data_IF_567198658286
#
_entry.id   IF_567198658286
#
_cell.length_a   1.000
_cell.length_b   1.000
_cell.length_c   1.000
_cell.angle_alpha   90.00
_cell.angle_beta   90.00
_cell.angle_gamma   90.00
#
_symmetry.space_group_name_H-M   'P 1'
#
loop_
_entity.id
_entity.type
_entity.pdbx_description
1 polymer ?
#
# COMPACT_ATOMS: atom_id res chain seq x y z
N UNK A 1 -16.58 -13.01 23.86
CA UNK A 1 -17.26 -11.85 23.74
C UNK A 1 -17.06 -10.61 23.91
N UNK A 2 -16.30 -9.46 23.02
CA UNK A 2 -16.01 -8.30 23.18
C UNK A 2 -17.54 -7.66 22.22
N UNK A 3 -18.23 -6.71 23.48
CA UNK A 3 -19.38 -6.23 23.19
C UNK A 3 -18.42 -5.00 22.53
N UNK A 4 -19.05 -4.35 21.51
CA UNK A 4 -19.03 -3.18 20.09
C UNK A 4 -20.00 -2.31 20.67
N UNK A 5 -18.98 -1.23 21.50
CA UNK A 5 -19.63 -0.18 22.06
C UNK A 5 -19.17 0.84 21.41
N UNK A 6 -19.96 0.81 20.15
CA UNK A 6 -19.83 2.19 18.89
C UNK A 6 -20.32 3.16 19.54
N UNK A 7 -19.39 3.95 20.32
CA UNK A 7 -20.33 5.43 21.01
C UNK A 7 -19.71 6.80 19.96
N UNK A 8 -20.41 6.70 18.64
CA UNK A 8 -20.78 7.81 17.89
C UNK A 8 -21.79 7.35 16.91
N UNK A 9 -22.80 7.54 16.27
CA UNK A 9 -23.71 7.76 15.68
C UNK A 9 -23.06 8.50 14.36
N UNK A 10 -22.39 7.32 13.46
CA UNK A 10 -21.93 8.15 12.22
C UNK A 10 -22.94 8.87 11.54
N UNK A 11 -22.51 10.17 11.09
CA UNK A 11 -23.93 10.91 10.23
C UNK A 11 -24.61 10.05 8.79
N UNK A 12 -25.82 9.92 9.17
CA UNK A 12 -26.64 9.38 7.75
C UNK A 12 -25.91 10.18 6.77
N UNK A 13 -25.52 9.43 6.00
CA UNK A 13 -25.23 9.68 4.26
C UNK A 13 -27.09 9.88 3.38
N UNK A 14 -27.11 10.83 2.54
CA UNK A 14 -28.49 11.24 1.58
C UNK A 14 -28.30 10.53 0.70
N UNK A 15 -29.81 9.84 0.30
CA UNK A 15 -30.01 8.92 -0.32
C UNK A 15 -29.38 8.93 -1.84
N UNK A 16 -29.34 10.09 -2.55
CA UNK A 16 -28.47 10.40 -3.81
C UNK A 16 -27.38 10.30 -3.65
N UNK A 17 -26.07 10.92 -1.85
CA UNK A 17 -24.94 10.68 -2.04
C UNK A 17 -24.29 9.18 -2.21
N UNK A 18 -25.52 8.32 -1.28
CA UNK A 18 -25.30 6.94 -1.17
C UNK A 18 -25.35 5.63 -2.79
N UNK A 19 -25.96 6.75 -3.37
CA UNK A 19 -26.44 6.28 -4.57
C UNK A 19 -25.14 6.57 -5.73
N UNK A 20 -24.80 8.05 -5.58
CA UNK A 20 -23.39 7.94 -6.03
C UNK A 20 -22.50 7.28 -5.75
N UNK A 21 -22.07 7.07 -4.63
CA UNK A 21 -20.84 6.06 -4.35
C UNK A 21 -20.89 4.55 -4.80
N UNK A 22 -22.22 4.31 -4.57
CA UNK A 22 -22.62 2.98 -5.56
C UNK A 22 -22.67 2.89 -6.64
N UNK A 23 -22.93 3.80 -6.96
CA UNK A 23 -22.46 3.82 -8.45
C UNK A 23 -21.36 3.77 -9.25
N UNK A 24 -20.52 5.19 -8.52
CA UNK A 24 -18.83 5.02 -8.51
C UNK A 24 -18.16 4.18 -8.41
N UNK A 25 -18.33 3.12 -7.12
CA UNK A 25 -17.91 1.67 -6.73
C UNK A 25 -17.93 0.85 -8.26
N UNK A 26 -18.92 0.54 -8.01
CA UNK A 26 -19.58 -0.31 -9.20
C UNK A 26 -19.05 -0.02 -10.58
N UNK A 27 -19.04 1.04 -11.07
CA UNK A 27 -17.95 1.16 -12.53
C UNK A 27 -16.61 1.00 -12.38
N UNK A 28 -16.28 1.38 -10.67
CA UNK A 28 -14.26 1.22 -10.61
C UNK A 28 -14.13 0.06 -10.93
N UNK A 29 -14.89 -1.00 -10.12
CA UNK A 29 -14.77 -2.79 -9.58
C UNK A 29 -14.67 -2.55 -11.21
N UNK A 30 -15.74 -2.76 -12.27
CA UNK A 30 -16.11 -3.29 -13.67
C UNK A 30 -15.01 -2.88 -14.31
N UNK A 31 -14.16 -1.56 -14.26
CA UNK A 31 -12.88 -1.11 -15.03
C UNK A 31 -11.49 -1.95 -14.94
N UNK A 32 -11.39 -2.44 -13.30
CA UNK A 32 -10.51 -3.43 -12.45
C UNK A 32 -10.82 -4.82 -13.31
N UNK A 33 -11.49 -4.85 -13.14
CA UNK A 33 -12.23 -6.68 -13.21
C UNK A 33 -12.22 -6.99 -15.36
N UNK A 34 -12.52 -5.55 -15.87
CA UNK A 34 -12.25 -5.48 -17.24
C UNK A 34 -11.06 -5.59 -17.76
N UNK A 35 -9.92 -4.74 -17.17
CA UNK A 35 -8.41 -4.85 -17.64
C UNK A 35 -7.81 -5.77 -17.00
N UNK A 36 -7.95 -6.63 -16.37
CA UNK A 36 -7.66 -8.46 -15.76
C UNK A 36 -7.92 -9.05 -16.73
N UNK A 37 -9.01 -8.94 -17.77
CA UNK A 37 -9.59 -10.00 -18.21
C UNK A 37 -10.10 -11.39 -17.91
N UNK A 38 -10.22 -12.55 -18.47
CA UNK A 38 -10.96 -13.55 -18.10
C UNK A 38 -9.82 -14.46 -17.58
N UNK A 39 -8.34 -13.88 -17.02
CA UNK A 39 -7.22 -14.63 -15.96
C UNK A 39 -7.70 -15.13 -14.80
N UNK A 40 -7.48 -15.76 -14.43
CA UNK A 40 -7.29 -16.87 -12.88
C UNK A 40 -8.19 -16.05 -11.96
N UNK A 41 -9.30 -16.54 -11.12
CA UNK A 41 -10.21 -15.99 -10.20
C UNK A 41 -9.45 -15.85 -9.09
N UNK A 42 -8.23 -16.48 -9.02
CA UNK A 42 -7.16 -16.01 -7.65
C UNK A 42 -6.09 -15.35 -7.68
N UNK A 43 -5.83 -14.31 -9.01
CA UNK A 43 -5.20 -13.08 -8.63
C UNK A 43 -5.48 -12.50 -9.26
N UNK A 44 -6.92 -11.82 -8.53
CA UNK A 44 -7.38 -10.55 -9.05
C UNK A 44 -6.63 -9.40 -8.09
N UNK A 45 -6.36 -8.30 -8.30
CA UNK A 45 -5.82 -7.07 -8.40
C UNK A 45 -6.36 -6.26 -6.91
N UNK A 46 -5.65 -5.63 -6.15
CA UNK A 46 -6.75 -5.40 -5.02
C UNK A 46 -6.91 -3.93 -5.16
N UNK A 47 -8.13 -3.33 -5.35
CA UNK A 47 -8.81 -1.88 -5.31
C UNK A 47 -8.76 -1.33 -4.09
N UNK A 48 -7.64 -0.72 -3.39
CA UNK A 48 -7.54 0.44 -2.56
C UNK A 48 -8.46 1.66 -2.96
N UNK A 49 -9.75 1.68 -1.88
CA UNK A 49 -10.50 2.63 -2.05
C UNK A 49 -9.56 3.86 -1.53
N UNK A 50 -9.03 5.07 -1.77
CA UNK A 50 -8.71 6.48 -1.24
C UNK A 50 -9.60 6.81 -0.95
N UNK A 51 -9.58 6.99 0.85
CA UNK A 51 -10.61 8.21 1.40
C UNK A 51 -10.25 8.83 2.42
N UNK A 52 -9.09 10.15 1.83
CA UNK A 52 -8.40 10.74 3.05
C UNK A 52 -9.27 12.25 2.17
N UNK A 53 -9.53 13.00 3.55
CA UNK A 53 -10.58 14.01 3.16
C UNK A 53 -11.86 13.51 2.98
N UNK A 54 -12.26 12.35 3.00
CA UNK A 54 -13.51 11.40 2.96
C UNK A 54 -14.11 11.51 4.66
N UNK A 55 -15.48 11.91 4.67
CA UNK A 55 -16.12 12.04 6.42
C UNK A 55 -16.53 9.98 6.38
N UNK A 56 -16.39 9.83 7.15
CA UNK A 56 -16.36 8.32 7.49
C UNK A 56 -17.77 7.97 7.51
N UNK A 57 -18.45 8.51 7.19
CA UNK A 57 -19.53 8.40 6.82
C UNK A 57 -19.99 7.74 5.00
N UNK A 58 -19.23 8.09 4.12
CA UNK A 58 -18.99 7.94 2.92
C UNK A 58 -17.82 6.77 2.44
N UNK A 59 -17.24 5.93 3.84
CA UNK A 59 -16.56 4.73 3.72
C UNK A 59 -17.26 3.87 4.25
N UNK A 60 -18.30 4.20 4.97
CA UNK A 60 -19.11 3.01 5.48
C UNK A 60 -20.54 2.58 4.50
N UNK A 61 -20.55 3.62 3.63
CA UNK A 61 -21.88 3.51 3.01
C UNK A 61 -20.64 2.37 1.46
N UNK A 62 -19.30 2.52 1.04
CA UNK A 62 -18.58 1.82 0.65
C UNK A 62 -18.49 0.42 1.30
N UNK A 63 -18.00 0.55 2.41
CA UNK A 63 -18.43 -0.43 3.28
C UNK A 63 -19.12 -1.56 3.26
N UNK A 64 -20.28 -1.39 2.90
CA UNK A 64 -21.68 -1.86 3.41
C UNK A 64 -22.26 -2.20 1.81
N UNK A 65 -21.19 -1.85 1.01
CA UNK A 65 -21.22 -2.43 -0.50
C UNK A 65 -19.95 -3.46 -0.80
N UNK A 66 -19.43 -3.50 0.25
CA UNK A 66 -18.50 -5.07 0.43
C UNK A 66 -16.74 -4.37 0.27
N UNK A 67 -16.77 -3.15 0.06
CA UNK A 67 -15.25 -2.65 0.03
C UNK A 67 -14.63 -2.94 1.37
N UNK A 68 -13.41 -3.68 1.23
CA UNK A 68 -12.20 -3.45 2.36
C UNK A 68 -11.42 -2.85 2.79
N UNK A 69 -10.63 -2.48 1.43
CA UNK A 69 -9.49 -1.91 1.20
C UNK A 69 -9.46 -0.53 1.01
N UNK A 70 -9.35 0.42 2.22
CA UNK A 70 -9.30 1.98 2.28
C UNK A 70 -7.63 2.43 2.63
N UNK A 71 -7.40 3.59 1.83
CA UNK A 71 -6.20 3.67 1.45
C UNK A 71 -6.59 5.11 2.39
N UNK A 72 -5.89 5.69 3.55
CA UNK A 72 -5.12 6.79 3.95
C UNK A 72 -4.15 7.66 3.64
N UNK A 73 -4.06 9.20 4.27
CA UNK A 73 -2.63 9.74 3.69
C UNK A 73 -1.95 10.43 5.46
N UNK A 74 -3.17 10.38 6.47
CA UNK A 74 -2.50 11.21 7.08
C UNK A 74 -2.71 9.91 8.52
N UNK A 75 -2.04 10.10 9.45
CA UNK A 75 -2.24 9.13 10.43
C UNK A 75 -3.12 9.49 11.47
N UNK A 76 -3.59 10.95 11.66
CA UNK A 76 -4.56 11.47 12.74
C UNK A 76 -5.89 10.71 12.15
N UNK A 77 -5.98 11.07 10.65
CA UNK A 77 -7.39 11.12 10.03
C UNK A 77 -8.00 9.48 10.08
N UNK A 78 -6.63 8.64 9.55
CA UNK A 78 -6.88 7.12 10.02
C UNK A 78 -6.91 6.66 10.79
N UNK A 79 -6.57 7.05 12.06
CA UNK A 79 -6.87 6.83 13.59
C UNK A 79 -8.04 6.86 14.35
N UNK A 80 -8.65 8.46 13.99
CA UNK A 80 -10.28 8.88 13.94
C UNK A 80 -11.07 8.06 13.40
N UNK A 81 -10.96 7.55 11.87
CA UNK A 81 -11.68 6.71 11.25
C UNK A 81 -11.73 4.90 11.68
N UNK A 82 -10.38 4.69 12.10
CA UNK A 82 -10.62 3.67 12.63
C UNK A 82 -11.53 3.22 14.00
N UNK A 83 -11.66 4.17 15.00
CA UNK A 83 -12.81 3.99 15.75
C UNK A 83 -13.76 4.14 15.68
N UNK A 84 -14.11 4.74 14.14
CA UNK A 84 -15.41 4.74 14.30
C UNK A 84 -15.97 3.79 13.71
N UNK A 85 -14.92 3.16 12.54
CA UNK A 85 -15.66 2.36 11.33
C UNK A 85 -15.17 0.78 12.06
N UNK A 86 -15.97 -0.25 10.95
CA UNK A 86 -15.95 -1.93 11.25
C UNK A 86 -14.19 -2.09 11.50
N UNK A 87 -14.12 -3.08 12.03
CA UNK A 87 -12.86 -3.78 12.54
C UNK A 87 -12.06 -4.21 11.40
N UNK A 88 -13.30 -4.87 10.12
CA UNK A 88 -13.25 -5.62 9.07
C UNK A 88 -12.73 -4.77 8.18
N UNK A 89 -12.49 -3.86 8.31
CA UNK A 89 -11.76 -2.94 7.29
C UNK A 89 -10.27 -2.83 7.23
N UNK A 90 -9.70 -3.25 5.87
CA UNK A 90 -8.64 -3.33 6.13
C UNK A 90 -7.66 -2.27 5.71
N UNK A 91 -7.09 -1.36 6.81
CA UNK A 91 -6.79 -0.07 6.46
C UNK A 91 -5.12 -0.21 5.53
N UNK A 92 -4.75 0.47 4.06
CA UNK A 92 -3.42 0.52 4.13
C UNK A 92 -3.26 2.70 4.38
N UNK A 93 -1.97 2.59 4.83
CA UNK A 93 -1.54 3.96 4.94
C UNK A 93 -0.73 4.32 3.52
N UNK A 94 -1.00 5.13 3.34
CA UNK A 94 -0.41 5.50 1.85
C UNK A 94 0.07 6.83 1.39
N UNK A 95 0.22 7.39 2.69
CA UNK A 95 0.66 8.67 2.48
C UNK A 95 2.05 8.78 3.29
N UNK A 96 2.92 9.92 3.38
CA UNK A 96 4.30 9.82 4.00
C UNK A 96 4.35 10.00 5.73
N UNK A 97 4.72 8.61 6.41
CA UNK A 97 5.01 8.34 7.38
C UNK A 97 6.20 8.99 8.35
N UNK A 98 5.84 10.36 9.51
CA UNK A 98 7.02 11.37 10.14
C UNK A 98 7.12 9.48 11.13
N UNK A 99 8.54 9.18 11.52
CA UNK A 99 8.72 8.37 12.24
C UNK A 99 8.39 8.59 13.71
N UNK A 100 7.42 10.16 14.69
CA UNK A 100 6.93 10.03 15.51
C UNK A 100 6.10 10.14 15.61
N UNK A 101 4.99 9.76 14.30
CA UNK A 101 3.94 8.81 14.70
C UNK A 101 4.03 7.88 14.18
N UNK A 102 4.91 7.01 14.04
CA UNK A 102 4.52 5.23 14.44
C UNK A 102 3.90 4.52 14.96
N UNK A 103 4.39 5.04 16.60
CA UNK A 103 3.71 4.54 17.62
C UNK A 103 1.48 4.86 17.59
N UNK A 104 1.57 5.68 17.07
CA UNK A 104 -0.17 6.08 16.71
C UNK A 104 -0.43 5.43 15.48
N UNK A 105 0.06 5.43 14.48
CA UNK A 105 -0.15 4.52 13.45
C UNK A 105 -0.81 3.31 14.12
N UNK A 106 1.01 2.59 14.37
CA UNK A 106 0.54 1.07 15.24
C UNK A 106 -0.64 0.58 16.03
N UNK A 107 -0.86 1.78 16.43
CA UNK A 107 -2.62 1.46 17.84
C UNK A 107 -3.94 1.17 17.25
N UNK A 108 -3.22 1.14 15.55
CA UNK A 108 -4.73 0.77 15.02
C UNK A 108 -4.77 -0.83 14.73
N UNK A 109 -5.70 -1.61 15.32
CA UNK A 109 -5.52 -2.81 15.48
C UNK A 109 -5.75 -3.87 13.97
N UNK A 110 -6.66 -3.02 12.95
CA UNK A 110 -6.76 -3.31 11.39
C UNK A 110 -6.11 -2.65 10.91
N UNK A 111 -4.80 -2.29 10.69
CA UNK A 111 -4.23 -1.48 10.33
C UNK A 111 -3.47 -2.61 9.67
N UNK A 112 -3.68 -3.20 7.52
CA UNK A 112 -3.29 -3.75 7.04
C UNK A 112 -2.29 -3.51 6.42
N UNK A 113 -1.63 -2.58 6.26
CA UNK A 113 -0.67 -2.54 5.11
C UNK A 113 0.38 -1.21 5.69
N UNK A 114 1.89 -0.59 5.53
CA UNK A 114 2.11 0.43 5.16
C UNK A 114 2.99 0.59 3.77
N UNK A 115 2.24 1.20 3.30
CA UNK A 115 3.18 1.05 1.54
C UNK A 115 3.82 2.32 1.32
N UNK A 116 4.79 3.06 2.47
CA UNK A 116 5.33 4.01 2.03
C UNK A 116 6.68 4.17 2.61
N UNK A 117 7.42 2.81 3.02
CA UNK A 117 8.77 2.57 3.81
C UNK A 117 9.42 3.12 2.39
N UNK A 118 10.62 3.62 3.23
CA UNK A 118 11.65 4.72 2.03
C UNK A 118 13.15 4.82 3.07
N UNK A 119 12.96 4.31 4.48
CA UNK A 119 14.10 4.04 5.29
C UNK A 119 14.10 3.30 6.35
N UNK A 120 15.29 2.77 6.99
CA UNK A 120 15.57 1.57 7.80
C UNK A 120 15.09 2.73 9.23
N UNK A 121 14.91 3.90 9.27
CA UNK A 121 14.50 4.57 10.36
C UNK A 121 12.84 4.36 10.57
N UNK A 122 12.17 4.70 9.58
CA UNK A 122 10.67 4.52 9.32
C UNK A 122 10.55 2.54 9.75
N UNK A 123 11.47 2.13 8.86
CA UNK A 123 10.94 0.47 9.53
C UNK A 123 11.38 0.28 10.80
N UNK A 124 12.22 0.30 11.87
CA UNK A 124 12.63 0.35 13.32
C UNK A 124 11.21 0.89 13.41
N UNK A 125 11.15 2.61 13.71
CA UNK A 125 9.94 3.16 14.38
C UNK A 125 9.12 2.01 14.42
N UNK A 126 8.29 2.11 13.28
CA UNK A 126 7.26 1.51 13.33
C UNK A 126 7.21 -0.43 13.35
N UNK A 127 8.33 -1.23 13.37
CA UNK A 127 8.35 -2.44 13.93
C UNK A 127 8.68 -2.53 15.48
N UNK A 128 9.59 -1.29 16.65
CA UNK A 128 9.15 -1.15 17.37
C UNK A 128 8.00 -0.69 18.27
N UNK A 129 7.28 -0.09 17.34
CA UNK A 129 5.96 0.50 18.10
C UNK A 129 4.59 -0.98 17.77
N UNK A 130 5.21 -1.38 16.75
CA UNK A 130 3.75 -2.97 16.84
C UNK A 130 3.78 -3.69 18.37
N UNK A 131 2.29 -3.89 18.38
CA UNK A 131 1.90 -4.39 19.35
C UNK A 131 2.41 -5.81 19.97
N UNK A 132 2.79 -6.61 20.47
CA UNK A 132 3.19 -7.92 21.12
C UNK A 132 2.09 -9.16 20.56
N UNK A 133 2.55 -9.98 19.75
CA UNK A 133 1.36 -10.50 19.51
C UNK A 133 0.87 -11.08 17.90
N UNK A 134 0.94 -9.43 17.32
CA UNK A 134 0.34 -9.32 16.59
C UNK A 134 0.55 -9.86 15.62
N UNK A 135 0.28 -10.22 14.59
CA UNK A 135 0.61 -10.81 12.77
C UNK A 135 1.55 -9.26 12.28
N UNK A 136 2.69 -9.61 11.75
CA UNK A 136 3.48 -8.69 10.97
C UNK A 136 2.71 -7.93 10.24
N UNK A 137 2.91 -6.94 10.30
CA UNK A 137 2.53 -5.84 9.60
C UNK A 137 2.99 -5.66 8.17
N UNK A 138 2.46 -6.04 6.98
CA UNK A 138 2.69 -5.84 5.74
C UNK A 138 3.06 -4.43 5.34
N UNK A 139 4.67 -4.57 4.87
CA UNK A 139 5.15 -3.37 4.47
C UNK A 139 5.17 -3.77 2.71
N UNK A 140 5.18 -2.16 2.08
CA UNK A 140 5.45 -1.92 0.68
C UNK A 140 6.78 -0.70 0.80
N UNK A 141 8.11 -1.30 -0.07
CA UNK A 141 8.91 -0.05 0.02
C UNK A 141 8.61 1.03 -0.94
N UNK A 142 8.51 2.23 -0.74
CA UNK A 142 8.34 2.93 -1.81
C UNK A 142 9.18 3.31 -2.73
N UNK A 143 9.23 3.17 -4.28
CA UNK A 143 10.70 3.77 -5.16
C UNK A 143 10.04 4.65 -5.82
N UNK A 144 11.07 5.88 -5.59
CA UNK A 144 10.57 7.30 -7.27
C UNK A 144 11.24 6.58 -8.08
N UNK A 145 9.95 6.11 -9.27
CA UNK A 145 10.44 5.69 -10.47
C UNK A 145 10.63 7.26 -11.59
N UNK A 146 9.86 8.15 -10.99
CA UNK A 146 9.70 9.29 -11.72
C UNK A 146 11.32 10.32 -11.78
N UNK A 147 12.59 9.81 -11.20
CA UNK A 147 13.47 10.39 -11.34
C UNK A 147 13.10 11.95 -11.24
N UNK A 148 12.70 12.14 -10.35
CA UNK A 148 12.25 13.90 -10.07
C UNK A 148 12.72 14.06 -8.51
N UNK A 149 13.93 14.46 -7.91
CA UNK A 149 14.41 14.88 -6.69
C UNK A 149 13.37 15.49 -5.45
N UNK A 150 12.32 15.81 -6.22
CA UNK A 150 10.90 16.75 -5.24
C UNK A 150 10.29 15.46 -4.78
N UNK A 151 10.29 14.27 -5.30
CA UNK A 151 9.37 13.22 -5.32
C UNK A 151 10.05 11.68 -4.31
N UNK A 152 8.97 11.97 -3.11
CA UNK A 152 9.87 10.52 -2.19
C UNK A 152 9.70 8.75 -2.73
N UNK A 153 10.74 8.67 -2.26
CA UNK A 153 10.95 6.96 -2.38
C UNK A 153 12.46 6.65 -2.46
N UNK A 154 12.80 5.56 -2.44
CA UNK A 154 14.52 5.24 -3.13
C UNK A 154 14.77 5.09 -4.10
N UNK A 155 15.80 5.55 -4.64
CA UNK A 155 15.82 5.14 -6.21
C UNK A 155 16.30 3.70 -6.63
N UNK A 156 15.12 3.76 -7.57
CA UNK A 156 15.07 2.52 -8.75
C UNK A 156 16.41 1.63 -8.33
N UNK A 157 16.26 0.20 -8.88
CA UNK A 157 16.95 -0.80 -9.60
C UNK A 157 17.17 -0.73 -10.84
N UNK A 158 18.65 -0.65 -11.26
CA UNK A 158 18.73 -1.16 -12.82
C UNK A 158 19.09 -1.98 -13.03
N UNK A 159 18.78 -2.88 -13.70
CA UNK A 159 19.19 -4.74 -14.00
C UNK A 159 20.67 -4.46 -15.15
N UNK A 160 20.85 -2.96 -15.06
CA UNK A 160 22.05 -2.14 -15.30
C UNK A 160 23.26 -1.64 -14.45
N UNK A 161 23.01 -1.93 -13.54
CA UNK A 161 23.65 -0.97 -12.14
C UNK A 161 24.90 -2.87 -12.14
N UNK A 162 26.06 -3.45 -12.56
CA UNK A 162 26.74 -4.40 -12.73
C UNK A 162 27.35 -3.02 -11.66
N UNK A 163 27.06 -3.65 -10.38
CA UNK A 163 28.03 -2.90 -9.38
C UNK A 163 29.62 -2.99 -9.66
N UNK A 164 30.15 -1.77 -9.84
CA UNK A 164 31.27 -1.98 -10.23
C UNK A 164 32.12 -2.18 -8.92
N UNK A 165 31.85 -2.35 -7.72
CA UNK A 165 31.91 -3.33 -7.02
C UNK A 165 31.09 -4.45 -6.53
N UNK A 166 31.18 -5.56 -6.83
CA UNK A 166 30.10 -6.15 -6.17
C UNK A 166 30.06 -6.28 -4.32
N UNK A 167 30.45 -5.16 -4.02
CA UNK A 167 30.42 -5.45 -2.68
C UNK A 167 29.48 -4.24 -2.06
N UNK A 168 28.45 -3.22 -2.81
CA UNK A 168 27.76 -2.20 -2.25
C UNK A 168 26.60 -2.00 -2.61
N UNK A 169 25.79 -2.48 -1.62
CA UNK A 169 24.15 -2.60 -1.76
C UNK A 169 23.57 -1.13 -2.08
N UNK A 170 22.55 -1.16 -2.92
CA UNK A 170 21.88 0.09 -3.21
C UNK A 170 21.25 0.63 -1.77
N UNK A 171 20.95 1.56 -1.38
CA UNK A 171 19.77 1.68 -0.39
C UNK A 171 18.02 1.26 -0.47
N UNK A 172 17.95 0.72 -1.37
CA UNK A 172 16.56 -0.50 -1.58
C UNK A 172 17.18 -2.20 -1.32
N UNK A 173 18.42 -2.16 -1.51
CA UNK A 173 18.61 -3.33 -1.00
C UNK A 173 18.64 -3.52 0.08
N UNK A 174 19.57 -2.37 0.91
CA UNK A 174 20.03 -2.08 2.55
C UNK A 174 18.57 -2.25 3.49
N UNK A 175 17.79 -1.41 2.56
CA UNK A 175 16.31 -1.69 3.18
C UNK A 175 15.36 -2.63 3.43
N UNK A 176 15.55 -3.15 2.45
CA UNK A 176 14.68 -4.49 2.17
C UNK A 176 15.45 -5.65 3.25
N UNK A 177 16.73 -6.01 3.13
CA UNK A 177 17.65 -6.50 3.78
C UNK A 177 17.40 -6.17 5.48
N UNK A 178 17.49 -5.23 5.89
CA UNK A 178 16.74 -4.84 7.37
C UNK A 178 15.84 -5.19 7.41
N UNK A 179 14.67 -4.76 6.73
CA UNK A 179 13.29 -5.26 7.26
C UNK A 179 13.05 -7.08 7.08
N UNK A 180 13.65 -7.15 6.25
CA UNK A 180 13.56 -8.92 6.35
C UNK A 180 14.44 -9.69 7.30
N UNK A 181 15.27 -8.85 7.88
CA UNK A 181 16.33 -9.72 8.95
C UNK A 181 16.30 -9.22 10.14
N UNK A 182 16.02 -8.02 10.35
CA UNK A 182 15.93 -7.12 11.65
C UNK A 182 14.64 -6.36 12.37
N UNK A 183 13.59 -6.73 11.45
CA UNK A 183 12.32 -6.47 12.11
C UNK A 183 11.30 -7.32 11.61
N UNK A 184 11.10 -8.27 12.30
CA UNK A 184 10.57 -9.36 12.62
C UNK A 184 8.68 -9.38 12.98
N UNK A 185 8.56 -8.27 13.12
CA UNK A 185 7.47 -7.43 13.19
C UNK A 185 6.36 -6.74 11.97
N UNK A 186 7.29 -6.73 11.07
CA UNK A 186 7.06 -6.44 9.29
C UNK A 186 7.08 -7.79 8.86
N UNK A 187 6.05 -6.98 7.86
CA UNK A 187 6.44 -8.49 6.39
C UNK A 187 6.61 -7.62 5.28
N UNK A 188 8.10 -7.84 4.50
CA UNK A 188 8.24 -7.13 3.03
C UNK A 188 7.36 -8.10 2.32
N UNK A 189 6.47 -7.13 1.38
CA UNK A 189 5.03 -7.49 0.51
C UNK A 189 5.26 -7.15 -0.93
N UNK A 190 6.36 -5.85 -0.76
CA UNK A 190 6.00 -5.49 -1.92
C UNK A 190 6.47 -3.75 -2.53
N UNK A 191 6.72 -3.81 -3.57
CA UNK A 191 6.93 -2.26 -3.84
C UNK A 191 5.97 -1.60 -4.26
N UNK A 192 6.01 0.16 -4.23
CA UNK A 192 5.22 0.71 -4.30
C UNK A 192 5.36 2.10 -5.08
N UNK A 193 4.90 2.99 -6.00
CA UNK A 193 5.39 3.82 -6.90
C UNK A 193 3.92 5.05 -6.42
N UNK A 194 4.29 6.29 -6.77
CA UNK A 194 3.57 7.06 -7.04
C UNK A 194 3.19 7.66 -8.29
N UNK A 195 4.63 7.39 -9.40
CA UNK A 195 4.59 7.79 -10.71
C UNK A 195 4.96 9.04 -10.89
N UNK A 196 4.78 9.33 -11.77
CA UNK A 196 5.44 11.11 -12.71
C UNK A 196 3.81 11.03 -13.25
N UNK A 197 3.34 12.64 -12.84
CA UNK A 197 2.09 13.03 -12.68
C UNK A 197 1.93 13.07 -14.82
N UNK A 198 2.85 13.65 -15.20
CA UNK A 198 2.74 13.95 -16.95
C UNK A 198 2.43 12.46 -17.33
N UNK A 199 3.36 11.38 -16.79
CA UNK A 199 3.04 9.95 -17.47
C UNK A 199 1.71 9.37 -17.59
N UNK A 200 1.03 9.33 -15.89
CA UNK A 200 -0.31 9.57 -15.70
C UNK A 200 -1.39 10.03 -16.12
N UNK A 201 -1.21 11.45 -17.06
CA UNK A 201 -1.76 11.66 -17.86
C UNK A 201 -1.71 11.41 -19.14
N UNK A 202 -0.74 10.96 -19.95
CA UNK A 202 -0.68 10.66 -21.25
C UNK A 202 -0.60 9.40 -21.25
N UNK A 203 -0.74 8.21 -19.99
CA UNK A 203 -1.17 6.94 -20.32
C UNK A 203 -2.45 6.32 -21.09
N UNK A 204 -3.03 7.25 -21.76
CA UNK A 204 -4.78 7.22 -22.06
C UNK A 204 -4.66 6.47 -23.46
N UNK A 205 -3.44 6.64 -24.67
CA UNK A 205 -3.46 6.31 -25.84
C UNK A 205 -2.47 5.57 -26.79
N UNK A 206 -1.34 5.43 -26.15
CA UNK A 206 -0.82 4.13 -27.01
C UNK A 206 0.18 3.96 -26.35
N UNK A 207 1.09 4.82 -25.73
CA UNK A 207 2.51 4.51 -24.65
C UNK A 207 2.63 3.71 -23.40
N UNK A 208 3.47 2.80 -23.39
CA UNK A 208 3.52 2.06 -21.67
C UNK A 208 3.99 2.83 -20.92
N UNK A 209 3.58 3.21 -20.13
CA UNK A 209 4.20 4.01 -18.48
C UNK A 209 5.45 3.63 -18.18
N UNK A 210 6.49 4.60 -18.21
CA UNK A 210 7.89 4.05 -17.99
C UNK A 210 8.19 3.62 -16.67
N UNK A 211 7.11 4.72 -16.04
CA UNK A 211 7.03 4.39 -13.82
C UNK A 211 7.02 2.68 -13.99
N UNK A 212 5.55 2.36 -14.62
CA UNK A 212 5.17 1.23 -13.80
C UNK A 212 6.19 0.18 -14.66
N UNK A 213 6.53 -0.06 -15.80
CA UNK A 213 8.33 -0.90 -16.02
C UNK A 213 9.00 -0.36 -15.18
N UNK A 214 9.81 0.66 -15.17
CA UNK A 214 10.76 0.96 -13.88
C UNK A 214 10.22 0.39 -12.64
N UNK A 215 9.13 0.25 -12.07
CA UNK A 215 8.80 -0.25 -10.63
C UNK A 215 9.00 -2.46 -11.43
N UNK A 216 8.58 -2.57 -11.99
CA UNK A 216 8.53 -4.00 -12.39
C UNK A 216 10.09 -4.37 -12.44
N UNK A 217 10.39 -3.89 -13.26
CA UNK A 217 12.49 -4.36 -13.31
C UNK A 217 12.94 -3.97 -11.96
N UNK A 218 12.45 -3.36 -11.38
CA UNK A 218 13.13 -3.32 -10.10
C UNK A 218 12.83 -4.32 -8.96
N UNK A 219 11.45 -4.52 -9.33
CA UNK A 219 11.05 -5.56 -8.09
C UNK A 219 11.87 -6.87 -8.78
N UNK A 220 11.29 -7.34 -10.34
CA UNK A 220 11.84 -8.50 -10.65
C UNK A 220 13.62 -8.38 -10.31
N UNK A 221 14.52 -7.41 -10.12
CA UNK A 221 15.90 -7.28 -9.73
C UNK A 221 16.21 -7.67 -8.70
N UNK A 222 15.21 -6.84 -7.33
CA UNK A 222 15.50 -7.60 -6.06
C UNK A 222 15.22 -8.49 -5.50
N UNK A 223 14.22 -9.04 -6.45
CA UNK A 223 13.33 -10.78 -6.14
C UNK A 223 14.73 -11.21 -6.16
N UNK A 224 14.78 -11.30 -7.04
CA UNK A 224 16.46 -12.05 -7.75
C UNK A 224 17.57 -12.02 -6.81
N UNK A 225 17.94 -10.70 -6.12
CA UNK A 225 18.79 -10.65 -5.22
C UNK A 225 18.30 -11.23 -3.96
N UNK A 226 17.18 -10.53 -3.46
CA UNK A 226 16.45 -11.39 -2.03
C UNK A 226 16.64 -13.00 -2.16
N UNK A 227 16.93 -13.50 -3.42
CA UNK A 227 16.93 -15.22 -3.58
C UNK A 227 18.03 -15.37 -3.57
N UNK A 228 19.17 -14.67 -4.17
CA UNK A 228 20.12 -15.00 -4.11
C UNK A 228 21.34 -14.96 -2.83
N UNK A 229 20.91 -13.86 -2.04
CA UNK A 229 21.28 -13.58 -0.65
C UNK A 229 20.72 -14.30 0.70
N UNK A 230 19.18 -14.17 0.06
CA UNK A 230 18.65 -14.17 2.07
C UNK A 230 17.88 -15.56 1.53
N UNK A 231 17.90 -16.05 0.93
CA UNK A 231 17.05 -17.34 0.93
C UNK A 231 18.40 -18.57 1.12
N UNK A 232 17.43 -19.44 2.42
CA UNK A 232 18.18 -20.31 2.48
C UNK A 232 18.59 -21.58 1.66
N UNK A 233 19.52 -21.51 0.80
CA UNK A 233 20.17 -23.14 0.85
C UNK A 233 21.48 -22.77 -0.35
N UNK A 234 21.78 -21.67 -0.64
CA UNK A 234 23.49 -21.25 -1.09
C UNK A 234 24.32 -20.05 -0.82
N UNK A 235 25.02 -20.93 0.26
CA UNK A 235 26.42 -20.04 0.75
C UNK A 235 26.37 -18.94 2.37
N UNK A 236 25.29 -19.02 3.27
CA UNK A 236 25.48 -19.02 4.80
C UNK A 236 25.57 -20.08 5.21
N UNK A 237 26.62 -19.86 6.05
CA UNK A 237 26.93 -20.82 7.57
C UNK A 237 25.94 -20.83 8.40
N UNK A 238 25.03 -21.52 8.90
CA UNK A 238 24.63 -21.34 10.09
C UNK A 238 25.07 -20.27 10.57
N UNK A 239 24.42 -19.05 11.13
CA UNK A 239 24.73 -18.20 12.26
C UNK A 239 24.13 -19.25 13.67
N UNK A 240 25.57 -20.01 14.07
CA UNK A 240 25.32 -20.45 15.10
C UNK A 240 24.42 -19.47 15.79
N UNK A 241 23.05 -19.18 15.73
CA UNK A 241 22.41 -18.46 17.28
C UNK A 241 21.90 -19.71 18.08
N UNK A 242 22.85 -19.62 19.85
CA UNK A 242 22.77 -20.90 20.36
C UNK A 242 21.33 -20.90 21.24
N UNK A 243 20.14 -20.65 20.37
CA UNK A 243 19.09 -20.88 21.07
C UNK A 243 18.33 -21.68 20.42
N UNK A 244 18.18 -22.84 20.22
CA UNK A 244 17.31 -23.85 19.49
C UNK A 244 17.05 -23.56 18.45
N UNK A 245 17.38 -24.59 17.73
CA UNK A 245 17.43 -24.80 15.88
C UNK A 245 16.01 -24.91 15.36
N UNK A 246 15.06 -23.98 15.30
CA UNK A 246 13.94 -23.70 14.29
C UNK A 246 14.17 -23.53 12.76
N UNK A 247 14.47 -24.58 12.15
CA UNK A 247 14.48 -24.40 10.69
C UNK A 247 13.44 -23.81 10.15
N UNK A 248 12.63 -23.52 10.74
CA UNK A 248 11.39 -22.61 10.19
C UNK A 248 11.40 -20.86 10.24
N UNK A 249 12.22 -20.04 10.54
CA UNK A 249 12.32 -19.19 9.87
C UNK A 249 13.34 -19.25 8.89
N UNK A 250 12.37 -19.55 7.72
CA UNK A 250 13.12 -18.78 6.13
C UNK A 250 12.52 -17.44 6.05
N UNK A 251 13.36 -16.69 5.90
CA UNK A 251 12.76 -15.21 5.39
C UNK A 251 12.14 -15.35 4.37
N UNK A 252 10.91 -14.91 4.85
CA UNK A 252 10.05 -14.92 3.65
C UNK A 252 9.54 -13.51 3.51
N UNK A 253 9.65 -13.24 1.86
CA UNK A 253 9.34 -12.35 1.42
C UNK A 253 7.87 -12.77 0.52
N UNK A 254 7.25 -11.81 0.56
CA UNK A 254 6.09 -12.09 -0.32
C UNK A 254 5.11 -13.21 0.22
N UNK A 255 4.75 -13.73 0.66
CA UNK A 255 4.47 -15.01 1.29
C UNK A 255 3.00 -15.41 0.68
N UNK A 256 2.19 -13.91 0.69
CA UNK A 256 0.79 -14.00 0.39
C UNK A 256 0.82 -14.27 -0.96
N UNK A 257 1.91 -13.86 -1.73
CA UNK A 257 2.12 -13.99 -3.42
C UNK A 257 2.66 -14.92 -3.69
N UNK A 258 3.12 -15.89 -2.93
CA UNK A 258 3.72 -17.51 -3.41
C UNK A 258 5.38 -17.01 -3.65
N UNK A 259 5.90 -16.36 -2.71
CA UNK A 259 7.24 -15.61 -2.75
C UNK A 259 7.52 -14.28 -3.98
N UNK A 260 6.40 -13.44 -4.29
CA UNK A 260 6.43 -12.57 -5.30
C UNK A 260 5.80 -11.56 -4.77
N UNK A 261 6.64 -10.08 -4.70
CA UNK A 261 6.91 -8.97 -4.53
C UNK A 261 5.57 -8.29 -4.85
N UNK A 262 4.18 -7.88 -4.61
CA UNK A 262 3.48 -6.82 -5.13
C UNK A 262 3.94 -5.91 -5.44
N UNK A 263 2.59 -5.27 -6.88
CA UNK A 263 3.67 -4.10 -7.61
C UNK A 263 2.29 -2.89 -7.02
N UNK A 264 2.12 -1.82 -6.07
CA UNK A 264 1.42 -1.02 -5.77
C UNK A 264 1.42 0.37 -6.76
N UNK A 265 0.83 0.41 -7.93
CA UNK A 265 1.29 1.50 -8.87
C UNK A 265 -0.36 1.22 -9.52
N UNK A 266 -0.56 2.83 -10.08
CA UNK A 266 -1.80 3.05 -10.55
C UNK A 266 -2.76 3.78 -9.80
N UNK A 267 -3.11 4.87 -9.95
CA UNK A 267 -4.27 6.15 -9.10
C UNK A 267 -5.58 6.58 -10.11
N UNK A 268 -6.80 7.04 -9.90
CA UNK A 268 -7.49 7.55 -10.58
C UNK A 268 -7.23 8.01 -12.53
N UNK A 269 -6.45 8.14 -12.51
CA UNK A 269 -6.07 8.75 -13.95
C UNK A 269 -5.50 7.55 -14.48
N UNK A 270 -4.99 6.45 -14.16
CA UNK A 270 -3.78 5.64 -14.97
C UNK A 270 -4.32 4.01 -14.55
N UNK A 271 -4.93 3.63 -13.48
CA UNK A 271 -5.06 2.48 -13.02
C UNK A 271 -5.02 1.39 -14.18
N UNK A 272 -5.94 1.81 -15.15
CA UNK A 272 -6.50 0.80 -16.33
C UNK A 272 -4.61 1.24 -16.98
N UNK A 273 -4.26 1.28 -17.25
CA UNK A 273 -2.43 1.18 -17.94
C UNK A 273 -1.54 0.26 -16.54
N UNK A 274 -2.03 0.56 -15.38
CA UNK A 274 -0.93 0.03 -14.09
C UNK A 274 -1.55 -1.03 -14.76
N UNK A 275 -2.55 -1.78 -14.58
CA UNK A 275 -3.57 -3.21 -14.06
C UNK A 275 -3.08 -3.95 -15.80
N UNK A 276 -3.01 -3.12 -16.84
CA UNK A 276 -1.93 -3.52 -17.91
C UNK A 276 -0.21 -3.97 -17.72
N UNK A 277 -0.09 -3.36 -17.27
CA UNK A 277 1.43 -3.32 -16.56
C UNK A 277 1.94 -4.00 -15.98
N UNK A 278 0.72 -5.04 -14.99
CA UNK A 278 0.57 -6.09 -14.18
C UNK A 278 0.77 -5.21 -12.33
N UNK A 279 0.11 -4.82 -11.96
CA UNK A 279 0.20 -3.98 -10.70
C UNK A 279 -1.26 -5.21 -10.27
N UNK A 280 -0.75 -5.56 -8.96
CA UNK A 280 -1.31 -6.35 -8.29
C UNK A 280 -2.19 -4.61 -7.22
N UNK A 281 -1.94 -4.00 -6.78
CA UNK A 281 -2.95 -2.74 -6.14
C UNK A 281 -2.78 -1.56 -6.47
N UNK A 282 -4.12 -1.18 -7.06
CA UNK A 282 -4.67 0.31 -7.72
C UNK A 282 -5.14 0.99 -6.31
N UNK A 283 -4.82 2.14 -6.55
CA UNK A 283 -5.52 2.82 -5.48
C UNK A 283 -6.00 4.08 -6.17
N UNK A 284 -7.31 4.27 -5.95
CA UNK A 284 -8.81 4.92 -6.50
C UNK A 284 -9.31 6.02 -5.63
N UNK A 285 -9.23 6.58 -5.88
CA UNK A 285 -9.98 8.10 -4.83
C UNK A 285 -11.38 8.75 -5.84
N UNK A 286 -11.00 9.78 -6.35
CA UNK A 286 -11.61 10.54 -7.30
C UNK A 286 -12.59 9.82 -8.03
N UNK A 287 -12.25 8.50 -8.93
CA UNK A 287 -13.15 7.72 -9.44
C UNK A 287 -14.47 7.11 -8.64
N UNK A 288 -14.06 7.41 -7.23
CA UNK A 288 -15.03 6.27 -6.35
C UNK A 288 -15.73 7.46 -5.45
N UNK A 289 -15.36 8.68 -4.80
CA UNK A 289 -15.79 9.49 -4.26
C UNK A 289 -16.07 10.99 -4.92
N UNK A 290 -15.45 10.81 -5.90
CA UNK A 290 -15.65 12.23 -6.57
C UNK A 290 -14.88 13.43 -6.41
N UNK A 291 -14.98 14.45 -6.83
CA UNK A 291 -14.12 15.93 -6.27
C UNK A 291 -14.31 16.10 -4.74
N UNK A 292 -13.43 16.76 -4.49
CA UNK A 292 -13.01 17.51 -2.66
C UNK A 292 -14.06 18.60 -2.79
N UNK A 293 -14.79 18.52 -1.60
CA UNK A 293 -15.57 19.91 -1.58
C UNK A 293 -14.31 20.67 -1.04
N UNK A 294 -14.21 22.03 -1.89
CA UNK A 294 -13.74 23.03 -1.34
C UNK A 294 -13.75 23.66 0.35
N UNK A 295 -12.90 24.34 1.00
CA UNK A 295 -13.21 24.75 2.31
C UNK A 295 -14.20 26.07 2.13
N UNK A 296 -14.58 26.07 0.94
CA UNK A 296 -16.00 27.34 1.39
C UNK A 296 -16.92 26.27 1.05
N UNK A 297 -17.29 25.11 0.46
CA UNK A 297 -18.40 24.12 0.34
C UNK A 297 -18.86 23.69 1.81
N UNK A 298 -17.61 23.17 2.61
CA UNK A 298 -17.82 23.10 3.72
C UNK A 298 -18.03 24.10 5.08
N UNK A 299 -17.86 25.17 4.54
CA UNK A 299 -18.43 26.34 5.98
C UNK A 299 -19.72 26.70 5.21
N UNK A 300 -20.21 26.22 4.64
CA UNK A 300 -22.10 26.76 4.25
C UNK A 300 -22.84 25.42 4.56
N UNK A 301 -23.30 26.05 5.71
CA UNK A 301 -24.53 25.09 6.56
C UNK A 301 -26.05 25.64 5.03
N UNK A 302 -26.38 24.54 4.83
CA UNK A 302 -27.25 24.75 3.52
C UNK A 302 -28.56 25.59 4.79
N UNK A 303 -28.33 26.94 3.90
CA UNK A 303 -29.58 27.76 4.58
C UNK A 303 -31.26 26.74 3.51
N UNK A 304 -32.03 25.71 4.60
CA UNK A 304 -33.06 25.27 4.14
C UNK A 304 -34.05 27.04 3.51
N UNK A 305 -34.46 26.48 2.53
CA UNK A 305 -35.69 27.34 1.93
C UNK A 305 -37.14 26.11 1.78
#
# INVERSE_FOLDING_TARGET
>A
MYTTSTNSEIPKVTVERTAEIRESLAGIRARVAEAVGASSPTERPKLVAVSKYKPSADILVCYEYGQKDFGENYVQELVDKAKELPLEIRWHFIGTLQSNKAKLLASIPNLHTVQTISSAKMANALHKALPSGRTPLNVLLQVNTSGEDAKSGLPPLTSLSPSSNRSELSDLQQLAKHIVISCPNLHLQGLMTIGALDLSISANETERNADFERLKETRDALEVWLQTELAPGRGSEAIDTNEGSDRSKCWRWGEESGGKLLLSMGMSSDFDAALKAGSDIVRVGTGIFGSRKTKDEIKQPKAVS
#
